data_IF_857269745885
#
_entry.id   IF_857269745885
#
_cell.length_a   1.000
_cell.length_b   1.000
_cell.length_c   1.000
_cell.angle_alpha   90.00
_cell.angle_beta   90.00
_cell.angle_gamma   90.00
#
_symmetry.space_group_name_H-M   'P 1'
#
loop_
_entity.id
_entity.type
_entity.pdbx_description
1 polymer ?
#
# COMPACT_ATOMS: atom_id res chain seq x y z
N UNK A 1 -4.54 4.37 9.93
CA UNK A 1 -3.56 4.64 8.78
C UNK A 1 -3.52 3.84 7.23
N UNK A 2 -3.49 4.64 6.37
CA UNK A 2 -4.20 3.62 5.14
C UNK A 2 -3.21 3.45 3.79
N UNK A 3 -2.66 2.93 3.42
CA UNK A 3 -2.48 3.30 1.49
C UNK A 3 -3.47 2.65 0.29
N UNK A 4 -3.33 3.69 -0.32
CA UNK A 4 -4.30 3.32 -2.07
C UNK A 4 -3.59 2.93 -3.19
N UNK A 5 -3.74 1.93 -3.66
CA UNK A 5 -2.63 1.32 -4.51
C UNK A 5 -3.44 1.28 -6.31
N UNK A 6 -2.80 1.53 -6.78
CA UNK A 6 -3.87 1.82 -8.17
C UNK A 6 -2.62 2.01 -10.16
N UNK A 7 -3.03 1.12 -10.02
CA UNK A 7 -2.44 0.39 -11.53
C UNK A 7 -3.35 1.03 -12.92
N UNK A 8 -2.92 2.14 -13.71
CA UNK A 8 -3.89 2.13 -14.85
C UNK A 8 -4.26 1.03 -15.82
N UNK A 9 -2.88 0.29 -16.28
CA UNK A 9 -3.17 -0.83 -16.97
C UNK A 9 -2.69 -1.84 -16.38
N UNK A 10 -3.50 -2.83 -15.72
CA UNK A 10 -4.63 -3.21 -16.11
C UNK A 10 -6.04 -2.94 -15.75
N UNK A 11 -6.44 -1.20 -15.17
CA UNK A 11 -7.21 -0.73 -14.40
C UNK A 11 -7.65 -1.49 -12.69
N UNK A 12 -6.45 -2.21 -12.01
CA UNK A 12 -6.38 -3.09 -10.89
C UNK A 12 -6.02 -1.96 -9.79
N UNK A 13 -6.55 -1.99 -8.61
CA UNK A 13 -6.74 -1.10 -7.56
C UNK A 13 -6.63 -1.71 -6.21
N UNK A 14 -6.38 -1.17 -5.03
CA UNK A 14 -6.86 -1.60 -3.71
C UNK A 14 -6.51 -0.48 -2.70
N UNK A 15 -7.10 -0.51 -1.70
CA UNK A 15 -6.90 -0.13 -0.74
C UNK A 15 -6.78 -0.83 1.06
N UNK A 16 -5.30 -0.84 1.38
CA UNK A 16 -5.02 -1.48 2.80
C UNK A 16 -5.49 -0.52 4.00
N UNK A 17 -6.03 -0.94 4.93
CA UNK A 17 -6.35 0.23 6.27
C UNK A 17 -5.65 -1.02 7.68
N UNK A 18 -4.70 -0.10 7.33
CA UNK A 18 -3.74 -0.94 8.40
C UNK A 18 -3.68 -0.12 9.92
N UNK A 19 -3.52 -0.79 10.73
CA UNK A 19 -3.86 -0.30 12.10
C UNK A 19 -2.56 -0.36 13.00
N UNK A 20 -1.50 -1.57 12.81
CA UNK A 20 -0.25 -1.32 13.56
C UNK A 20 1.23 -1.33 12.58
N UNK A 21 1.93 -0.70 12.92
CA UNK A 21 3.24 -0.52 12.09
C UNK A 21 4.08 -2.32 12.19
N UNK A 22 3.87 -3.08 12.74
CA UNK A 22 4.48 -4.19 13.25
C UNK A 22 3.53 -5.73 13.83
N UNK A 23 3.39 -6.95 13.03
CA UNK A 23 2.93 -7.60 13.01
C UNK A 23 3.38 -8.50 14.28
N UNK A 24 4.55 -8.54 15.06
CA UNK A 24 5.42 -9.13 16.50
C UNK A 24 4.78 -8.55 17.54
N UNK A 25 4.08 -7.48 17.33
CA UNK A 25 2.71 -6.98 18.16
C UNK A 25 1.86 -8.02 18.53
N UNK A 26 1.35 -9.13 17.34
CA UNK A 26 0.60 -9.87 17.95
C UNK A 26 0.61 -10.41 17.09
N UNK A 27 1.04 -11.80 16.99
CA UNK A 27 1.40 -12.61 16.18
C UNK A 27 0.51 -13.41 15.48
N UNK A 28 -0.76 -13.97 17.05
CA UNK A 28 -1.64 -14.43 16.45
C UNK A 28 -2.55 -14.19 15.92
N UNK A 29 -2.95 -12.63 15.77
CA UNK A 29 -3.50 -11.74 14.99
C UNK A 29 -3.10 -11.32 13.49
N UNK A 30 -1.89 -11.47 13.51
CA UNK A 30 -0.72 -11.39 12.09
C UNK A 30 -1.38 -12.27 11.03
N UNK A 31 -1.58 -13.71 12.03
CA UNK A 31 -1.46 -14.82 11.30
C UNK A 31 -3.50 -15.07 10.86
N UNK A 32 -4.01 -14.46 11.26
CA UNK A 32 -5.39 -13.99 11.08
C UNK A 32 -5.69 -12.78 10.37
N UNK A 33 -5.21 -12.26 10.84
CA UNK A 33 -5.64 -10.71 9.99
C UNK A 33 -4.14 -9.87 9.49
N UNK A 34 -3.38 -10.32 8.63
CA UNK A 34 -2.43 -9.65 8.30
C UNK A 34 -2.48 -8.67 7.39
N UNK A 35 -3.57 -7.99 6.95
CA UNK A 35 -4.60 -6.60 6.38
C UNK A 35 -4.28 -5.64 7.68
N UNK A 36 -4.49 -6.33 8.89
CA UNK A 36 -4.27 -4.96 10.20
C UNK A 36 -2.91 -4.60 10.24
N UNK A 37 -1.97 -5.19 10.13
CA UNK A 37 -0.35 -5.12 9.82
C UNK A 37 0.27 -4.24 8.91
N UNK A 38 1.19 -2.90 8.65
CA UNK A 38 1.95 -2.36 7.66
C UNK A 38 3.29 -3.28 7.03
N UNK A 39 3.68 -4.43 7.79
CA UNK A 39 4.75 -4.93 7.96
C UNK A 39 4.14 -6.59 6.59
N UNK A 40 2.89 -6.88 7.07
CA UNK A 40 2.43 -7.85 6.08
C UNK A 40 0.92 -7.57 5.34
N UNK A 41 0.76 -6.26 5.34
CA UNK A 41 -0.31 -6.07 4.58
C UNK A 41 -0.32 -5.28 3.68
N UNK A 42 1.22 -4.34 3.25
CA UNK A 42 1.65 -4.06 2.54
C UNK A 42 1.92 -4.82 1.08
N UNK A 43 2.50 -6.19 1.38
CA UNK A 43 3.46 -6.94 0.52
C UNK A 43 1.95 -7.41 0.04
N UNK A 44 0.95 -8.04 0.87
CA UNK A 44 -0.11 -8.41 0.61
C UNK A 44 -0.99 -7.42 -0.65
N UNK A 45 -1.21 -6.25 -0.33
CA UNK A 45 -1.93 -5.63 -1.52
C UNK A 45 -1.05 -5.73 -2.70
N UNK A 46 0.36 -5.37 -2.84
CA UNK A 46 0.70 -5.59 -3.79
C UNK A 46 1.05 -6.83 -4.56
N UNK A 47 0.92 -8.40 -3.77
CA UNK A 47 0.84 -9.13 -4.32
C UNK A 47 -1.14 -9.35 -4.51
N UNK A 48 -1.58 -9.06 -4.22
CA UNK A 48 -2.73 -9.33 -4.81
C UNK A 48 -3.05 -8.15 -6.00
N UNK A 49 -2.44 -6.99 -6.21
CA UNK A 49 -2.27 -6.25 -7.79
C UNK A 49 -1.42 -7.17 -8.76
N UNK A 50 -0.18 -7.88 -8.38
CA UNK A 50 0.12 -8.41 -9.07
C UNK A 50 -0.37 -9.48 -9.58
N UNK A 51 -1.28 -10.50 -9.17
CA UNK A 51 -2.05 -11.44 -9.67
C UNK A 51 -2.93 -11.28 -10.27
N UNK A 52 -3.53 -9.81 -10.12
CA UNK A 52 -4.06 -9.42 -10.93
C UNK A 52 -3.35 -8.30 -12.42
N UNK A 53 -2.37 -8.79 -12.69
CA UNK A 53 -1.31 -8.62 -13.71
C UNK A 53 -1.27 -7.17 -13.49
N UNK A 54 -1.05 -6.58 -12.50
CA UNK A 54 -0.56 -5.31 -12.24
C UNK A 54 1.00 -5.33 -11.80
N UNK A 55 1.78 -4.86 -13.23
CA UNK A 55 3.06 -4.49 -13.38
C UNK A 55 3.41 -3.34 -12.33
N UNK A 56 4.21 -3.86 -10.88
CA UNK A 56 4.29 -3.27 -9.74
C UNK A 56 4.92 -1.39 -9.99
N UNK A 57 5.85 -1.54 -11.28
CA UNK A 57 6.97 -0.26 -11.95
C UNK A 57 5.72 0.32 -12.06
N UNK A 58 4.30 0.08 -12.72
CA UNK A 58 3.51 0.94 -13.19
C UNK A 58 2.23 1.07 -11.61
N UNK A 59 2.28 0.58 -10.66
CA UNK A 59 1.35 0.83 -9.40
C UNK A 59 1.54 2.37 -9.06
N UNK A 60 0.82 3.37 -8.64
CA UNK A 60 0.42 4.69 -8.04
C UNK A 60 0.05 4.29 -6.62
N UNK A 61 0.99 4.32 -5.84
CA UNK A 61 0.51 4.39 -4.35
C UNK A 61 0.89 5.66 -3.99
N UNK A 62 -0.46 5.82 -2.67
CA UNK A 62 -0.66 6.87 -1.72
C UNK A 62 -0.81 6.24 -0.36
N UNK A 63 -0.68 7.32 0.45
CA UNK A 63 -0.52 6.72 1.76
C UNK A 63 -1.24 7.90 2.61
N UNK A 64 -2.45 7.98 3.37
CA UNK A 64 -3.03 8.58 4.04
C UNK A 64 -3.34 7.95 5.45
N UNK A 65 -2.44 9.18 6.25
CA UNK A 65 -2.20 9.08 7.67
C UNK A 65 -0.76 8.66 8.02
N UNK A 66 -0.59 9.51 8.98
CA UNK A 66 0.95 9.30 9.54
C UNK A 66 1.79 10.27 8.98
N UNK A 67 2.23 11.24 9.94
CA UNK A 67 3.47 12.14 9.50
C UNK A 67 4.49 11.81 8.48
N UNK A 68 4.77 12.65 7.77
CA UNK A 68 5.47 12.45 6.14
C UNK A 68 6.63 12.42 6.73
N UNK A 69 7.46 11.35 7.12
CA UNK A 69 8.84 11.35 6.60
C UNK A 69 9.25 10.31 5.41
N UNK A 70 9.12 10.95 4.02
CA UNK A 70 8.83 10.87 3.08
C UNK A 70 10.50 10.23 2.65
N UNK A 71 10.96 8.80 2.68
CA UNK A 71 12.27 8.26 2.36
C UNK A 71 12.08 7.84 1.35
N UNK A 72 12.52 8.10 -0.02
CA UNK A 72 12.48 7.41 -1.29
C UNK A 72 11.53 7.59 -2.30
N UNK A 73 12.32 8.42 -2.79
CA UNK A 73 12.39 8.61 -4.72
C UNK A 73 10.90 8.87 -5.02
N UNK A 74 9.93 10.11 -5.49
CA UNK A 74 9.00 10.02 -6.62
C UNK A 74 7.35 9.53 -5.92
N UNK A 75 7.11 10.65 -4.57
CA UNK A 75 5.95 11.22 -4.35
C UNK A 75 5.91 12.12 -5.65
N UNK A 76 4.08 11.56 -6.18
CA UNK A 76 4.08 12.60 -7.35
C UNK A 76 3.97 13.96 -7.06
N UNK A 77 4.45 14.86 -8.05
CA UNK A 77 3.39 16.10 -8.15
C UNK A 77 2.77 16.08 -9.20
N UNK A 78 1.06 16.15 -8.71
CA UNK A 78 -0.02 16.40 -8.98
C UNK A 78 -0.22 18.01 -8.88
N UNK A 79 -0.74 18.41 -9.95
CA UNK A 79 -1.22 19.67 -10.38
C UNK A 79 0.17 20.42 -10.35
N UNK A 80 0.64 20.53 -11.75
CA UNK A 80 1.04 21.80 -12.37
C UNK A 80 -0.10 21.78 -13.66
N UNK A 81 -1.00 22.03 -13.83
CA UNK A 81 -2.26 22.38 -14.83
C UNK A 81 -1.81 24.07 -15.67
N UNK A 82 -0.93 24.28 -16.32
CA UNK A 82 -0.46 25.32 -17.41
C UNK A 82 -0.39 24.94 -18.63
#
# INVERSE_FOLDING_TARGET
MAIAAYNYNPRAGGVLHFILPDSNLSPQKAINQPAAFADTGIPLLFQKLSALQAKLRHVKAFVAGGTSEITGSNMFKIWECK
#
